data_IF_305905938902
#
_entry.id   IF_305905938902
#
_cell.length_a   1.000
_cell.length_b   1.000
_cell.length_c   1.000
_cell.angle_alpha   90.00
_cell.angle_beta   90.00
_cell.angle_gamma   90.00
#
_symmetry.space_group_name_H-M   'P 1'
#
loop_
_entity.id
_entity.type
_entity.pdbx_description
1 polymer ?
#
# COMPACT_ATOMS: atom_id res chain seq x y z
N UNK A 1 -9.27 16.61 -7.60
CA UNK A 1 -8.84 15.59 -6.25
C UNK A 1 -9.16 13.71 -6.75
N UNK A 2 -7.79 13.69 -7.26
CA UNK A 2 -7.86 12.38 -7.67
C UNK A 2 -7.28 11.08 -6.25
N UNK A 3 -9.08 10.37 -6.34
CA UNK A 3 -8.69 9.20 -4.97
C UNK A 3 -7.65 8.48 -5.08
N UNK A 4 -7.48 7.74 -5.98
CA UNK A 4 -6.60 6.56 -6.70
C UNK A 4 -5.11 7.01 -6.00
N UNK A 5 -5.05 8.70 -6.38
CA UNK A 5 -3.40 9.02 -5.78
C UNK A 5 -3.16 9.18 -4.39
N UNK A 6 -4.10 9.47 -4.10
CA UNK A 6 -4.86 10.46 -2.47
C UNK A 6 -4.23 8.56 -1.38
N UNK A 7 -4.99 7.46 -2.02
CA UNK A 7 -4.46 6.31 -1.25
C UNK A 7 -3.40 5.30 -1.75
N UNK A 8 -2.44 5.71 -2.83
CA UNK A 8 -1.06 5.74 -3.29
C UNK A 8 -0.12 6.24 -2.18
N UNK A 9 -0.45 7.35 -2.24
CA UNK A 9 0.21 8.25 -0.64
C UNK A 9 0.14 7.84 0.77
N UNK A 10 -1.16 7.19 0.97
CA UNK A 10 -1.22 6.55 2.62
C UNK A 10 -0.25 5.56 2.07
N UNK A 11 -0.93 4.32 1.01
CA UNK A 11 0.07 3.18 1.16
C UNK A 11 1.69 3.23 1.55
N UNK A 12 2.11 4.16 0.40
CA UNK A 12 3.38 4.59 0.31
C UNK A 12 3.76 5.16 1.93
N UNK A 13 3.52 5.85 2.73
CA UNK A 13 3.49 6.03 3.88
C UNK A 13 3.35 5.44 5.23
N UNK A 14 2.45 4.25 5.09
CA UNK A 14 2.24 3.39 5.76
C UNK A 14 2.92 2.35 5.78
N UNK A 15 3.38 2.27 4.60
CA UNK A 15 4.85 0.83 4.57
C UNK A 15 5.85 1.56 4.93
N UNK A 16 6.41 2.62 4.53
CA UNK A 16 7.67 3.06 4.73
C UNK A 16 7.25 3.46 6.37
N UNK A 17 6.38 3.62 7.37
CA UNK A 17 6.57 3.81 8.60
C UNK A 17 6.90 2.31 9.38
N UNK A 18 6.42 1.55 8.36
CA UNK A 18 6.56 0.31 8.96
C UNK A 18 8.20 -0.60 8.89
N UNK A 19 8.96 0.03 8.48
CA UNK A 19 10.26 0.10 8.32
C UNK A 19 11.23 -1.96 8.00
N UNK A 20 10.02 -2.14 6.81
CA UNK A 20 10.20 -3.32 6.20
C UNK A 20 9.59 -4.71 6.59
N UNK A 21 8.91 -4.06 7.59
CA UNK A 21 8.07 -5.31 8.31
C UNK A 21 6.88 -5.40 7.17
N UNK A 22 6.41 -6.86 6.78
CA UNK A 22 5.27 -6.78 5.79
C UNK A 22 3.54 -6.36 6.50
N UNK A 23 3.24 -6.32 5.59
CA UNK A 23 1.72 -5.54 5.83
C UNK A 23 1.08 -6.72 5.18
N UNK A 24 -0.21 -7.55 6.43
CA UNK A 24 -1.40 -8.17 5.96
C UNK A 24 -1.85 -7.27 4.36
N UNK A 25 -2.50 -7.64 3.46
CA UNK A 25 -3.06 -7.07 2.53
C UNK A 25 -4.40 -7.09 3.10
N UNK A 26 -4.87 -7.29 3.84
CA UNK A 26 -6.61 -7.14 4.82
C UNK A 26 -6.01 -6.09 5.55
N UNK A 27 -5.42 -5.69 6.41
CA UNK A 27 -4.64 -5.10 6.92
C UNK A 27 -4.52 -3.69 6.55
N UNK A 28 -3.69 -3.51 5.52
CA UNK A 28 -3.39 -2.64 4.64
C UNK A 28 -4.80 -1.58 3.87
N UNK A 29 -5.49 -2.87 3.57
CA UNK A 29 -7.13 -1.97 3.17
C UNK A 29 -7.82 -1.37 4.32
N UNK A 30 -7.61 -2.24 5.37
CA UNK A 30 -8.22 -1.88 6.62
C UNK A 30 -8.00 -0.04 7.04
N UNK A 31 -6.63 -0.19 7.14
CA UNK A 31 -5.74 1.17 7.32
C UNK A 31 -5.81 2.24 6.55
N UNK A 32 -6.31 2.02 5.30
CA UNK A 32 -6.95 2.79 4.14
C UNK A 32 -8.29 3.42 4.18
N UNK A 33 -8.78 2.46 4.21
CA UNK A 33 -10.34 2.64 4.59
C UNK A 33 -10.91 3.66 6.02
N UNK A 34 -9.92 3.46 6.76
CA UNK A 34 -9.93 4.30 8.51
C UNK A 34 -9.19 5.62 8.27
N UNK A 35 -8.27 5.62 7.30
CA UNK A 35 -7.03 6.78 7.41
C UNK A 35 -7.42 7.69 6.30
N UNK A 36 -8.59 7.63 5.47
CA UNK A 36 -8.82 8.33 3.82
C UNK A 36 -9.89 8.92 4.14
N UNK A 37 -10.43 10.38 3.78
CA UNK A 37 -11.61 11.01 3.97
C UNK A 37 -11.45 11.54 3.22
N UNK A 38 -13.18 11.73 2.06
CA UNK A 38 -13.88 10.31 2.29
C UNK A 38 -13.25 9.27 1.96
N UNK A 39 -14.34 8.06 3.28
CA UNK A 39 -13.68 6.66 2.90
C UNK A 39 -13.79 6.05 1.13
N UNK A 40 -12.74 5.55 1.37
CA UNK A 40 -12.62 5.14 0.23
C UNK A 40 -13.11 3.71 -0.65
N UNK A 41 -13.56 3.71 -1.56
CA UNK A 41 -14.06 2.46 -2.22
C UNK A 41 -12.96 1.49 -2.45
N UNK A 42 -13.51 0.17 -2.06
CA UNK A 42 -12.42 -1.03 -1.98
C UNK A 42 -11.78 -1.26 -3.82
N UNK A 43 -12.51 -1.22 -4.60
CA UNK A 43 -12.21 -0.87 -6.41
C UNK A 43 -11.18 -0.02 -6.29
N UNK A 44 -11.37 1.37 -5.59
CA UNK A 44 -10.08 2.43 -5.66
C UNK A 44 -8.83 1.74 -5.03
N UNK A 45 -8.75 1.46 -3.90
CA UNK A 45 -7.68 0.54 -3.34
C UNK A 45 -7.17 -0.28 -3.79
N UNK A 46 -7.65 -1.23 -4.64
CA UNK A 46 -7.41 -2.59 -5.22
C UNK A 46 -6.45 -1.95 -6.87
N UNK A 47 -7.07 -0.95 -7.35
CA UNK A 47 -6.22 0.04 -8.37
C UNK A 47 -5.13 0.53 -7.92
N UNK A 48 -5.20 1.35 -6.67
CA UNK A 48 -4.02 2.07 -6.23
C UNK A 48 -2.68 0.97 -6.27
N UNK A 49 -2.87 -0.30 -5.28
CA UNK A 49 -2.14 -1.28 -4.95
C UNK A 49 -1.77 -1.92 -6.44
N UNK A 50 -2.50 -2.11 -7.70
CA UNK A 50 -2.21 -2.89 -8.56
C UNK A 50 -1.37 -1.57 -9.33
N UNK A 51 -1.53 -0.70 -9.18
CA UNK A 51 -0.80 0.50 -10.02
C UNK A 51 0.72 0.83 -9.37
N UNK A 52 0.58 0.82 -8.19
CA UNK A 52 2.10 1.15 -6.90
C UNK A 52 2.97 -0.24 -7.34
N UNK A 53 2.01 -1.38 -7.26
CA UNK A 53 3.32 -2.90 -7.83
C UNK A 53 3.58 -2.69 -9.19
N UNK A 54 2.67 -2.48 -10.90
CA UNK A 54 2.91 -2.06 -11.93
C UNK A 54 4.15 -1.65 -11.69
N UNK A 55 4.45 -0.22 -10.98
CA UNK A 55 5.46 0.76 -11.28
C UNK A 55 6.45 0.63 -10.31
N UNK A 56 6.38 -0.81 -9.69
CA UNK A 56 7.60 -0.90 -8.86
C UNK A 56 7.85 -0.64 -7.84
N UNK A 57 6.86 0.04 -7.31
CA UNK A 57 6.78 0.71 -5.71
C UNK A 57 6.42 -0.33 -4.57
N UNK A 58 6.03 -1.36 -4.95
CA UNK A 58 5.65 -2.51 -3.92
C UNK A 58 5.40 -3.66 -4.65
N UNK A 59 6.00 -4.67 -3.49
CA UNK A 59 6.26 -6.19 -3.58
C UNK A 59 5.39 -6.39 -2.75
N UNK A 60 4.34 -7.94 -3.35
CA UNK A 60 4.02 -8.51 -2.84
C UNK A 60 4.30 -9.88 -2.97
N UNK A 61 3.90 -10.47 -1.29
CA UNK A 61 4.43 -11.75 -1.45
C UNK A 61 3.52 -12.43 -0.56
N UNK A 62 3.20 -14.09 -0.74
CA UNK A 62 2.26 -15.09 -0.38
C UNK A 62 2.80 -16.08 0.36
N UNK A 63 2.34 -16.20 1.62
CA UNK A 63 3.22 -16.84 2.37
C UNK A 63 2.21 -18.33 1.99
N UNK A 64 2.76 -19.34 2.00
CA UNK A 64 2.63 -20.93 0.94
C UNK A 64 1.92 -21.83 2.16
N UNK A 65 1.67 -21.16 2.69
CA UNK A 65 0.70 -22.32 4.21
C UNK A 65 -0.46 -21.84 4.48
N UNK A 66 -0.32 -20.34 4.75
CA UNK A 66 -1.65 -19.30 5.50
C UNK A 66 -2.31 -19.04 3.81
N UNK A 67 -1.31 -18.89 2.78
CA UNK A 67 -2.02 -18.39 1.55
C UNK A 67 -2.30 -16.36 1.77
N UNK A 68 -1.72 -16.27 2.70
CA UNK A 68 -1.27 -14.64 3.44
C UNK A 68 -0.60 -13.90 2.51
N UNK A 69 -1.32 -12.95 1.86
CA UNK A 69 -0.93 -12.09 0.37
C UNK A 69 -0.47 -10.66 2.04
N UNK A 70 1.13 -10.65 2.08
CA UNK A 70 1.70 -9.23 2.49
C UNK A 70 2.40 -8.33 1.33
N UNK A 71 2.54 -7.44 2.02
CA UNK A 71 3.18 -5.91 0.85
C UNK A 71 4.24 -5.74 1.80
N UNK A 72 4.67 -5.27 0.87
CA UNK A 72 6.24 -4.37 1.42
C UNK A 72 6.66 -3.32 0.01
N UNK A 73 7.63 -2.30 0.59
CA UNK A 73 8.07 -1.55 -0.25
C UNK A 73 9.73 -2.13 -1.31
N UNK A 74 9.56 -1.80 -1.94
CA UNK A 74 10.91 -2.18 -2.91
C UNK A 74 11.84 -1.05 -2.52
N UNK A 75 13.10 -1.15 -3.19
CA UNK A 75 13.42 0.39 -2.51
C UNK A 75 13.33 1.26 -3.40
N UNK A 76 13.10 1.31 -4.77
CA UNK A 76 12.09 2.15 -5.14
C UNK A 76 11.11 3.03 -4.54
N UNK A 77 10.21 2.48 -3.71
CA UNK A 77 9.30 2.65 -2.98
C UNK A 77 9.47 3.48 -1.46
N UNK A 78 10.63 2.59 -1.09
CA UNK A 78 11.26 3.28 0.09
C UNK A 78 11.73 4.72 0.46
N UNK A 79 12.46 4.72 -1.38
CA UNK A 79 12.76 6.19 -1.87
C UNK A 79 11.93 7.03 -2.52
N UNK A 80 10.60 6.89 -2.77
CA UNK A 80 9.13 7.20 -2.89
C UNK A 80 8.23 8.07 -1.81
N UNK A 81 8.54 7.18 -0.75
CA UNK A 81 7.92 7.36 0.45
C UNK A 81 8.66 8.29 1.53
N UNK A 82 10.00 8.59 1.26
CA UNK A 82 10.80 9.46 1.93
C UNK A 82 10.61 10.67 1.11
N UNK A 83 10.51 10.70 0.23
CA UNK A 83 10.06 12.33 -0.57
C UNK A 83 8.79 12.74 -0.26
N UNK A 84 7.37 11.82 -0.07
CA UNK A 84 6.36 12.39 0.36
C UNK A 84 6.12 12.76 1.98
N UNK A 85 7.72 12.16 2.53
CA UNK A 85 7.60 13.12 4.18
C UNK A 85 7.40 11.83 5.14
#
# INVERSE_FOLDING_TARGET
>A
MNPISDIKRFVLRALGRANGVPWPDALLDEAARQGIMPRPLQSDINQAKRELENAGYLQGARDELDDLLTWTLTEKGRHKARQLG
#
